data_IF_060159300702
#
_entry.id   IF_060159300702
#
_cell.length_a   1.000
_cell.length_b   1.000
_cell.length_c   1.000
_cell.angle_alpha   90.00
_cell.angle_beta   90.00
_cell.angle_gamma   90.00
#
_symmetry.space_group_name_H-M   'P 1'
#
loop_
_entity.id
_entity.type
_entity.pdbx_description
1 polymer ?
#
# COMPACT_ATOMS: atom_id res chain seq x y z
N UNK A 1 -8.93 -14.16 -1.99
CA UNK A 1 -10.18 -13.54 -2.89
C UNK A 1 -10.67 -12.66 -1.86
N UNK A 2 -11.15 -11.32 -2.29
CA UNK A 2 -11.21 -9.96 -1.83
C UNK A 2 -13.04 -10.57 -1.19
N UNK A 3 -13.63 -9.99 -0.04
CA UNK A 3 -14.86 -10.36 0.29
C UNK A 3 -15.58 -9.23 0.30
N UNK A 4 -15.25 -7.92 0.02
CA UNK A 4 -15.56 -6.23 0.71
C UNK A 4 -15.22 -6.09 2.26
N UNK A 5 -15.52 -7.05 2.60
CA UNK A 5 -15.10 -6.42 4.07
C UNK A 5 -13.73 -5.75 4.88
N UNK A 6 -12.69 -6.18 3.76
CA UNK A 6 -11.10 -5.74 3.69
C UNK A 6 -10.26 -6.25 5.11
N UNK A 7 -9.53 -5.28 5.98
CA UNK A 7 -9.40 -5.61 7.49
C UNK A 7 -10.79 -5.13 8.42
N UNK A 8 -12.02 -4.92 7.79
CA UNK A 8 -13.07 -4.12 9.20
C UNK A 8 -14.24 -6.01 9.46
N UNK A 9 -13.29 -6.79 8.99
CA UNK A 9 -14.35 -7.85 9.02
C UNK A 9 -13.98 -9.19 7.80
N UNK A 10 -14.53 -10.33 7.82
CA UNK A 10 -14.46 -11.53 6.88
C UNK A 10 -13.47 -11.80 7.15
N UNK A 11 -12.83 -12.79 5.67
CA UNK A 11 -11.72 -13.35 6.08
C UNK A 11 -10.18 -12.41 6.42
N UNK A 12 -9.59 -13.25 7.16
CA UNK A 12 -8.21 -11.97 7.64
C UNK A 12 -7.06 -12.41 6.46
N UNK A 13 -6.90 -11.43 5.80
CA UNK A 13 -5.77 -10.88 5.30
C UNK A 13 -5.06 -10.08 5.20
N UNK A 14 -3.49 -10.68 4.85
CA UNK A 14 -2.00 -10.16 5.30
C UNK A 14 -2.06 -8.62 4.28
N UNK A 15 -1.31 -7.96 5.01
CA UNK A 15 -0.76 -6.75 4.36
C UNK A 15 0.69 -7.47 3.18
N UNK A 16 1.23 -6.22 2.58
CA UNK A 16 1.34 -6.78 1.34
C UNK A 16 2.97 -6.85 2.01
N UNK A 17 3.42 -5.02 2.00
CA UNK A 17 4.96 -4.88 2.40
C UNK A 17 5.46 -4.49 3.59
N UNK A 18 6.04 -4.62 4.81
CA UNK A 18 6.65 -3.61 5.68
C UNK A 18 7.94 -3.13 5.55
N UNK A 19 7.28 -1.81 5.20
CA UNK A 19 8.85 -0.60 5.27
C UNK A 19 9.11 -0.21 6.01
N UNK A 20 9.66 -1.36 7.17
CA UNK A 20 9.83 -0.87 8.78
C UNK A 20 10.97 -0.56 8.72
N UNK A 21 11.40 0.59 9.81
CA UNK A 21 12.81 0.79 10.34
C UNK A 21 13.69 1.29 9.42
N UNK A 22 13.61 1.64 8.06
CA UNK A 22 14.12 1.90 7.26
C UNK A 22 14.74 2.91 7.37
N UNK A 23 16.06 3.28 7.12
CA UNK A 23 16.71 4.29 7.50
C UNK A 23 17.82 4.70 6.28
N UNK A 24 17.77 6.10 5.22
CA UNK A 24 18.46 6.37 4.64
C UNK A 24 18.14 5.41 3.39
N UNK A 25 17.10 4.89 2.96
CA UNK A 25 16.92 3.95 1.93
C UNK A 25 15.97 4.58 0.83
N UNK A 26 15.88 3.17 -0.62
CA UNK A 26 15.14 3.82 -1.85
C UNK A 26 14.46 2.57 -2.01
N UNK A 27 12.89 2.49 -2.27
CA UNK A 27 12.20 1.88 -3.05
C UNK A 27 12.12 2.37 -4.17
N UNK A 28 12.32 1.56 -5.20
CA UNK A 28 12.06 2.12 -6.94
C UNK A 28 11.44 1.15 -7.90
N UNK A 29 10.84 1.56 -8.83
CA UNK A 29 10.13 1.26 -9.81
C UNK A 29 9.22 -0.36 -9.81
N UNK A 30 9.42 -0.37 -8.13
CA UNK A 30 8.30 -1.40 -8.02
C UNK A 30 6.57 -1.44 -8.53
N UNK A 31 6.20 -2.88 -9.62
CA UNK A 31 4.57 -2.98 -9.38
C UNK A 31 4.27 -3.91 -8.45
N UNK A 32 2.96 -3.64 -8.15
CA UNK A 32 2.55 -4.69 -7.14
C UNK A 32 0.88 -4.77 -8.00
N UNK A 33 0.38 -5.62 -8.09
CA UNK A 33 -0.90 -5.51 -8.46
C UNK A 33 -2.24 -7.02 -7.76
N UNK A 34 -2.90 -6.93 -7.24
CA UNK A 34 -4.40 -7.52 -6.84
C UNK A 34 -4.12 -7.88 -4.98
N UNK A 35 -3.63 -6.32 -4.54
CA UNK A 35 -3.10 -6.78 -2.89
C UNK A 35 -4.26 -7.38 -2.21
N UNK A 36 -4.16 -8.33 -1.18
CA UNK A 36 -5.38 -8.44 -0.66
C UNK A 36 -5.70 -7.58 0.40
N UNK A 37 -5.12 -6.25 0.67
CA UNK A 37 -5.57 -5.16 1.32
C UNK A 37 -4.13 -4.23 1.58
N UNK A 38 -4.22 -3.33 2.37
CA UNK A 38 -3.14 -2.32 2.46
C UNK A 38 -1.86 -2.85 2.01
N UNK A 39 -0.48 -2.38 1.26
CA UNK A 39 0.21 -2.22 0.24
C UNK A 39 1.51 -2.01 0.88
N UNK A 40 1.67 -0.91 1.06
CA UNK A 40 3.01 0.14 2.01
C UNK A 40 2.61 0.12 2.98
N UNK A 41 2.88 -1.21 4.14
CA UNK A 41 3.01 -0.18 5.77
C UNK A 41 4.13 0.76 6.45
N UNK A 42 4.42 1.91 5.98
CA UNK A 42 5.96 2.41 6.59
C UNK A 42 5.98 2.88 7.62
N UNK A 43 7.21 2.44 8.16
CA UNK A 43 6.49 2.57 9.59
C UNK A 43 7.82 2.94 10.71
N UNK A 44 8.49 3.95 11.61
CA UNK A 44 9.67 4.39 11.83
C UNK A 44 10.65 4.06 10.92
N UNK A 45 10.32 4.71 10.09
CA UNK A 45 11.15 4.73 8.76
C UNK A 45 11.67 6.50 9.08
N UNK A 46 13.39 6.66 8.57
CA UNK A 46 13.93 8.22 8.62
C UNK A 46 14.48 8.08 7.25
N UNK A 47 13.87 9.38 6.50
CA UNK A 47 14.44 9.64 4.92
C UNK A 47 14.28 8.48 3.71
N UNK A 48 13.40 8.15 3.72
CA UNK A 48 12.84 6.73 3.14
C UNK A 48 12.51 7.20 1.68
N UNK A 49 13.03 7.04 0.44
CA UNK A 49 12.41 7.53 -0.60
C UNK A 49 11.86 6.47 -1.71
N UNK A 50 10.62 6.19 -2.14
CA UNK A 50 10.30 5.91 -3.00
C UNK A 50 9.39 6.45 -4.25
N UNK A 51 10.14 6.00 -5.17
CA UNK A 51 10.01 6.62 -6.69
C UNK A 51 9.24 5.65 -7.71
N UNK A 52 8.31 5.98 -8.28
CA UNK A 52 8.12 4.93 -9.51
C UNK A 52 7.33 3.69 -9.17
N UNK A 53 6.89 3.60 -7.70
CA UNK A 53 5.59 2.49 -7.63
C UNK A 53 4.57 2.76 -8.13
N UNK A 54 4.21 1.49 -8.76
CA UNK A 54 2.72 1.72 -9.53
C UNK A 54 2.11 0.38 -8.83
N UNK A 55 0.42 0.75 -7.85
CA UNK A 55 -0.35 -0.14 -7.67
C UNK A 55 -1.21 -0.62 -9.07
N UNK A 56 -1.72 -1.33 -8.89
CA UNK A 56 -2.80 -1.69 -9.73
C UNK A 56 -3.54 -3.47 -8.87
N UNK A 57 -4.96 -2.28 -8.47
CA UNK A 57 -5.88 -3.42 -7.80
C UNK A 57 -7.15 -2.94 -8.53
N UNK A 58 -6.96 -2.79 -9.91
CA UNK A 58 -8.25 -2.54 -10.76
C UNK A 58 -9.24 -3.72 -10.85
N UNK A 59 -8.51 -5.29 -10.61
CA UNK A 59 -9.56 -5.82 -10.67
C UNK A 59 -10.54 -6.13 -9.37
N UNK A 60 -10.11 -5.51 -8.22
CA UNK A 60 -10.65 -5.36 -7.05
C UNK A 60 -11.59 -4.21 -7.29
N UNK A 61 -12.24 -3.25 -8.62
CA UNK A 61 -13.44 -3.06 -8.48
C UNK A 61 -14.47 -3.69 -8.33
N UNK A 62 -15.96 -3.08 -8.39
CA UNK A 62 -17.28 -3.65 -8.88
C UNK A 62 -17.49 -4.69 -7.77
N UNK A 63 -17.91 -5.67 -8.64
CA UNK A 63 -18.66 -6.79 -8.18
C UNK A 63 -17.57 -7.52 -7.32
N UNK A 64 -15.86 -7.05 -7.43
CA UNK A 64 -14.94 -8.04 -6.81
C UNK A 64 -14.32 -7.55 -5.60
N UNK A 65 -15.04 -6.10 -5.36
CA UNK A 65 -15.16 -5.85 -3.71
C UNK A 65 -13.89 -6.18 -2.99
N UNK A 66 -12.54 -5.47 -3.41
CA UNK A 66 -11.78 -5.16 -3.53
C UNK A 66 -11.53 -4.15 -2.00
N UNK A 67 -11.41 -3.35 -0.92
CA UNK A 67 -11.53 -2.83 0.27
C UNK A 67 -10.57 -3.04 1.23
N UNK A 68 -10.04 -1.71 1.87
CA UNK A 68 -8.70 -1.47 2.50
C UNK A 68 -7.73 -2.13 1.56
N UNK A 69 -7.70 -1.47 0.46
CA UNK A 69 -6.27 -1.62 -0.65
C UNK A 69 -5.25 -0.54 -0.70
N UNK A 70 -5.43 -0.04 0.78
CA UNK A 70 -4.77 1.66 0.82
C UNK A 70 -2.98 1.28 0.44
N UNK A 71 -2.62 2.54 -0.53
CA UNK A 71 -0.80 2.42 -1.37
C UNK A 71 -0.09 2.51 -0.37
N UNK A 72 0.11 3.62 0.70
CA UNK A 72 1.31 4.29 1.53
C UNK A 72 0.48 4.39 2.74
N UNK A 73 0.43 3.49 3.81
CA UNK A 73 0.39 3.96 5.14
C UNK A 73 1.64 4.20 5.84
N UNK A 74 1.51 5.83 6.05
CA UNK A 74 3.17 5.98 7.17
C UNK A 74 2.50 6.52 8.39
N UNK A 75 3.05 5.81 9.59
CA UNK A 75 3.21 6.10 10.61
C UNK A 75 4.43 5.97 11.18
N UNK A 76 4.53 7.35 12.30
CA UNK A 76 5.88 7.34 12.82
C UNK A 76 7.19 7.50 12.31
N UNK A 77 6.97 8.45 11.02
CA UNK A 77 8.07 8.39 10.50
C UNK A 77 8.45 9.59 9.60
N UNK A 78 9.15 9.79 9.33
CA UNK A 78 10.38 11.34 8.98
C UNK A 78 11.21 10.96 7.72
N UNK A 79 10.68 12.21 7.19
CA UNK A 79 11.59 12.42 5.66
C UNK A 79 11.22 11.57 4.78
N UNK A 80 10.15 11.09 4.85
CA UNK A 80 9.19 10.22 3.67
C UNK A 80 9.24 11.17 2.41
N UNK A 81 9.85 10.38 0.81
CA UNK A 81 9.32 11.22 -0.38
C UNK A 81 9.05 9.89 -1.01
N UNK A 82 7.92 10.53 -2.03
CA UNK A 82 6.87 9.23 -2.87
C UNK A 82 6.85 10.61 -3.81
N UNK A 83 7.45 9.39 -4.83
CA UNK A 83 6.90 10.49 -6.46
C UNK A 83 7.06 9.57 -7.63
N UNK A 84 6.51 9.91 -8.21
CA UNK A 84 6.11 9.19 -9.51
C UNK A 84 5.35 8.16 -9.02
N UNK A 85 4.30 8.15 -8.30
CA UNK A 85 3.39 7.00 -8.08
C UNK A 85 2.18 6.84 -9.41
N UNK A 86 2.18 5.72 -9.22
CA UNK A 86 0.45 5.57 -10.45
C UNK A 86 -0.55 4.68 -9.93
N UNK A 87 -1.21 4.90 -9.04
CA UNK A 87 -2.25 4.49 -8.05
C UNK A 87 -3.26 3.56 -7.96
N UNK A 88 -4.01 3.03 -8.82
CA UNK A 88 -5.32 2.10 -9.15
C UNK A 88 -5.63 1.31 -7.77
N UNK A 89 -6.71 2.09 -6.59
CA UNK A 89 -7.11 0.92 -5.70
C UNK A 89 -8.38 1.06 -5.35
N UNK A 90 -9.05 0.80 -3.99
CA UNK A 90 -10.57 1.07 -3.55
C UNK A 90 -10.52 1.76 -2.08
N UNK A 91 -9.36 2.25 -1.41
CA UNK A 91 -8.94 3.01 -0.12
C UNK A 91 -8.27 4.12 -0.52
N UNK A 92 -7.81 4.92 0.48
CA UNK A 92 -6.16 5.61 0.56
C UNK A 92 -5.13 5.53 -0.68
N UNK A 93 -5.02 6.51 -1.15
CA UNK A 93 -3.62 6.86 -1.91
C UNK A 93 -2.60 6.56 -1.12
N UNK A 94 -2.93 7.80 -0.33
CA UNK A 94 -2.07 7.78 1.17
C UNK A 94 -2.65 8.34 2.33
N UNK A 95 -2.44 7.33 3.53
CA UNK A 95 -2.77 7.35 4.89
C UNK A 95 -1.73 8.07 5.82
#
# INVERSE_FOLDING_TARGET
>A
CWDGEGTNGGKKKPKFFYAHKMTNSKIQNIKIKDSPVQIFSINNAKQLTLTGVTVDNSAGGGENKGHNTDAFDIGSSSGITISGANIHNQDDCLA
#
